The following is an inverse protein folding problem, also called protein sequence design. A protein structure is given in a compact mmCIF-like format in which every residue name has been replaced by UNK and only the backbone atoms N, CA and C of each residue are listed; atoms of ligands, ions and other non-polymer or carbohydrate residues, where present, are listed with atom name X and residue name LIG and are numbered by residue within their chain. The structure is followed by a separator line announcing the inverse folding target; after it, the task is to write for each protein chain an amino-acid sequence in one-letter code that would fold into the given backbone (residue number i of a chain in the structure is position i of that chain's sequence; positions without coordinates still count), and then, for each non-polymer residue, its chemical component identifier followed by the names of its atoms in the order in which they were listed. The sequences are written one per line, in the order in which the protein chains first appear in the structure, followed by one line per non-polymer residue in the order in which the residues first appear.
data_IF_523065812051
#
_entry.id   IF_523065812051
#
_cell.length_a   1.000
_cell.length_b   1.000
_cell.length_c   1.000
_cell.angle_alpha   90.00
_cell.angle_beta   90.00
_cell.angle_gamma   90.00
#
_symmetry.space_group_name_H-M   'P 1'
#
loop_
_entity.id
_entity.type
_entity.pdbx_description
1 polymer ?
#
# COMPACT_ATOMS: atom_id res chain seq x y z
N UNK A 1 1.19 -6.48 -12.25
CA UNK A 1 0.60 -5.90 -11.71
C UNK A 1 -0.08 -4.82 -12.29
N UNK A 2 -1.38 -4.20 -12.70
CA UNK A 2 -1.93 -3.20 -13.51
C UNK A 2 -1.39 -1.71 -12.55
N UNK A 3 -1.40 -1.01 -13.00
CA UNK A 3 -0.72 0.25 -12.35
C UNK A 3 -1.47 0.87 -11.59
N UNK A 4 -2.90 0.91 -12.10
CA UNK A 4 -4.30 1.13 -11.18
C UNK A 4 -4.17 0.62 -9.20
N UNK A 5 -4.17 -1.26 -9.42
CA UNK A 5 -3.65 -1.96 -8.69
C UNK A 5 -2.58 -1.01 -7.38
N UNK A 6 -1.49 -1.10 -8.37
CA UNK A 6 -0.04 -0.63 -7.29
C UNK A 6 -0.41 0.94 -6.63
N UNK A 7 -1.07 1.70 -7.25
CA UNK A 7 -1.29 2.76 -6.83
C UNK A 7 -1.91 2.99 -6.05
N UNK A 8 -2.92 1.80 -5.21
CA UNK A 8 -3.89 1.64 -4.19
C UNK A 8 -2.90 1.17 -3.46
N UNK A 9 -2.29 0.00 -3.64
CA UNK A 9 -1.57 -0.66 -2.82
C UNK A 9 -0.56 -0.06 -1.89
N UNK A 10 -0.11 0.63 -2.79
CA UNK A 10 0.88 2.12 -2.67
C UNK A 10 0.38 3.06 -1.25
N UNK A 11 -1.18 3.54 -1.57
CA UNK A 11 -1.59 4.19 -1.07
C UNK A 11 -1.97 3.22 0.38
N UNK A 12 -2.72 2.35 0.41
CA UNK A 12 -2.98 1.18 1.50
C UNK A 12 -1.71 1.01 2.48
N UNK A 13 -0.39 0.94 2.05
CA UNK A 13 0.76 0.64 2.65
C UNK A 13 0.79 2.01 3.53
N UNK A 14 0.90 2.97 2.57
CA UNK A 14 1.49 4.29 3.12
C UNK A 14 0.23 4.80 4.56
N UNK A 15 -0.53 4.50 4.67
CA UNK A 15 -1.50 4.56 5.23
C UNK A 15 -1.56 3.78 6.59
N UNK A 16 -1.29 2.58 5.99
CA UNK A 16 -1.32 1.53 7.77
C UNK A 16 0.05 1.75 8.02
N UNK A 17 1.42 2.09 7.57
CA UNK A 17 2.67 2.80 7.68
C UNK A 17 2.63 4.08 8.70
N UNK A 18 1.67 5.63 8.41
CA UNK A 18 1.11 6.51 9.17
C UNK A 18 0.61 5.99 10.59
N UNK A 19 -0.85 5.25 10.42
CA UNK A 19 -0.95 4.68 11.60
C UNK A 19 -1.23 3.37 12.32
N UNK A 20 0.45 3.06 11.88
CA UNK A 20 1.01 2.39 13.13
C UNK A 20 0.12 1.09 12.90
N UNK A 21 -0.25 0.60 12.15
CA UNK A 21 -0.94 -0.50 11.43
C UNK A 21 -0.52 -2.02 11.76
N UNK A 22 -0.93 -2.97 12.56
CA UNK A 22 -0.06 -4.22 12.78
C UNK A 22 -0.09 -4.78 11.31
N UNK A 23 1.30 -5.46 10.62
CA UNK A 23 1.27 -5.94 9.13
C UNK A 23 0.16 -6.85 8.86
N UNK A 24 -0.27 -7.68 10.03
CA UNK A 24 -1.35 -8.82 9.81
C UNK A 24 -3.05 -7.59 9.09
N UNK A 25 -3.17 -6.80 9.64
CA UNK A 25 -4.41 -5.41 9.14
C UNK A 25 -3.69 -4.93 7.94
N UNK A 26 -2.32 -4.67 7.80
CA UNK A 26 -2.19 -4.08 6.57
C UNK A 26 -2.30 -5.42 5.15
N UNK A 27 -1.87 -6.24 5.74
CA UNK A 27 -2.26 -7.32 4.48
C UNK A 27 -3.75 -7.34 3.91
N UNK A 28 -4.10 -7.37 5.34
CA UNK A 28 -5.76 -7.90 4.55
C UNK A 28 -6.61 -6.30 4.06
N UNK A 29 -6.07 -5.03 4.39
CA UNK A 29 -6.56 -4.10 4.07
C UNK A 29 -6.26 -3.88 2.44
N UNK A 30 -4.84 -4.05 2.26
CA UNK A 30 -4.32 -4.13 0.96
C UNK A 30 -4.69 -5.08 0.29
N UNK A 31 -5.30 -6.36 0.41
CA UNK A 31 -6.34 -7.04 -0.45
C UNK A 31 -7.57 -6.75 -1.03
N UNK A 32 -8.40 -5.78 0.21
CA UNK A 32 -9.37 -5.06 0.28
C UNK A 32 -9.79 -4.44 -0.74
N UNK A 33 -8.62 -2.96 -0.27
CA UNK A 33 -8.16 -1.80 -1.23
C UNK A 33 -8.14 -2.55 -2.47
N UNK A 34 -7.20 -3.46 -3.05
CA UNK A 34 -6.52 -3.59 -4.10
C UNK A 34 -7.56 -4.63 -4.77
N UNK A 35 -8.69 -5.19 -4.08
CA UNK A 35 -9.07 -6.21 -5.29
C UNK A 35 -8.67 -7.61 -5.47
N UNK A 36 -7.53 -7.57 -4.83
CA UNK A 36 -6.32 -9.00 -4.61
C UNK A 36 -6.13 -9.75 -4.11
N UNK A 37 -5.39 -11.03 -4.64
CA UNK A 37 -5.38 -11.96 -3.02
C UNK A 37 -3.78 -11.63 -2.69
N UNK A 38 -3.80 -12.57 -1.39
CA UNK A 38 -2.30 -12.52 -0.91
C UNK A 38 -1.10 -12.47 -1.22
N UNK A 39 -0.99 -13.18 -2.10
CA UNK A 39 -0.19 -13.81 -3.16
C UNK A 39 0.47 -11.97 -4.23
N UNK A 40 -0.48 -12.05 -4.50
CA UNK A 40 -0.20 -10.68 -5.19
C UNK A 40 0.24 -9.52 -4.32
N UNK A 41 0.07 -9.02 -3.02
CA UNK A 41 -0.10 -8.44 -1.97
C UNK A 41 1.88 -8.26 -1.46
N UNK A 42 2.12 -9.91 -1.30
CA UNK A 42 3.27 -10.20 -1.03
C UNK A 42 4.36 -10.42 -2.19
N UNK A 43 3.87 -10.54 -2.91
CA UNK A 43 4.68 -10.25 -4.52
C UNK A 43 4.82 -8.55 -4.58
N UNK A 44 3.61 -7.90 -4.36
CA UNK A 44 4.17 -6.63 -4.55
C UNK A 44 5.10 -6.14 -3.07
N UNK A 45 4.80 -6.52 -2.31
CA UNK A 45 6.08 -5.82 -0.83
C UNK A 45 7.25 -6.53 -1.08
N UNK A 46 7.81 -7.55 -1.91
CA UNK A 46 8.73 -7.71 -2.37
C UNK A 46 9.20 -7.31 -3.56
N UNK A 47 8.85 -6.84 -4.46
CA UNK A 47 9.25 -6.74 -6.03
C UNK A 47 9.31 -4.90 -5.46
N UNK A 48 8.46 -4.22 -4.52
CA UNK A 48 8.94 -2.75 -3.78
C UNK A 48 9.64 -2.36 -3.27
N UNK A 49 10.76 -1.94 -3.79
CA UNK A 49 11.93 -1.32 -2.40
C UNK A 49 11.00 0.10 -2.15
N UNK A 50 11.66 0.09 -0.39
CA UNK A 50 11.12 0.75 0.38
C UNK A 50 12.00 2.08 -0.34
N UNK A 51 12.90 2.35 -1.29
CA UNK A 51 13.08 3.70 -1.62
C UNK A 51 12.14 3.94 -2.75
N UNK A 52 11.07 3.47 -3.59
CA UNK A 52 10.03 3.32 -4.26
C UNK A 52 8.89 3.64 -3.24
N UNK A 53 8.54 3.32 -2.48
CA UNK A 53 7.66 3.26 -1.21
C UNK A 53 7.67 5.21 -0.68
N UNK A 54 8.68 5.23 -0.51
CA UNK A 54 9.67 6.62 -0.09
C UNK A 54 9.77 7.80 -1.09
N UNK A 55 9.64 7.15 -2.05
CA UNK A 55 9.50 8.42 -3.29
C UNK A 55 8.41 8.81 -3.35
N UNK A 56 7.47 7.46 -3.96
CA UNK A 56 5.78 7.48 -3.28
C UNK A 56 5.27 8.86 -2.70
N UNK A 57 5.80 8.45 -1.25
CA UNK A 57 5.72 9.17 -0.29
C UNK A 57 5.69 10.45 0.29
N UNK A 58 6.58 10.58 -0.90
CA UNK A 58 7.06 12.00 -0.35
C UNK A 58 6.63 12.94 -1.81
N UNK A 59 6.14 12.32 -2.54
CA UNK A 59 4.94 12.71 -3.64
C UNK A 59 3.63 13.47 -3.69
N UNK A 60 3.26 12.07 -2.69
CA UNK A 60 2.51 12.57 -2.58
C UNK A 60 1.95 13.02 -1.18
N UNK A 61 1.87 13.67 -1.04
CA UNK A 61 1.58 15.11 0.67
C UNK A 61 0.41 14.03 1.30
N UNK A 62 0.21 12.97 1.95
CA UNK A 62 -0.62 12.38 2.50
C UNK A 62 -1.85 13.51 3.06
N UNK A 63 -2.80 13.63 2.42
CA UNK A 63 -3.88 13.75 3.22
C UNK A 63 -5.08 12.81 3.18
N UNK A 64 -4.79 12.00 4.37
CA UNK A 64 -6.23 10.83 4.44
C UNK A 64 -7.52 11.38 4.27
N UNK A 65 -7.70 11.13 3.00
CA UNK A 65 -9.38 11.81 2.71
C UNK A 65 -9.86 10.46 3.28
N UNK A 66 -10.55 10.61 4.75
CA UNK A 66 -11.31 9.69 4.85
C UNK A 66 -12.35 10.12 4.60
N UNK A 67 -13.44 10.10 3.71
CA UNK A 67 -14.99 10.06 3.21
C UNK A 67 -15.52 9.45 3.90
#
# INVERSE_FOLDING_TARGET
MNTETKEKLMEAWAWCDDEDKSTEFMLQYMQDVGGVDLDCVIVFLRDTPDKEANEWRRKNTFKPTIR
#
